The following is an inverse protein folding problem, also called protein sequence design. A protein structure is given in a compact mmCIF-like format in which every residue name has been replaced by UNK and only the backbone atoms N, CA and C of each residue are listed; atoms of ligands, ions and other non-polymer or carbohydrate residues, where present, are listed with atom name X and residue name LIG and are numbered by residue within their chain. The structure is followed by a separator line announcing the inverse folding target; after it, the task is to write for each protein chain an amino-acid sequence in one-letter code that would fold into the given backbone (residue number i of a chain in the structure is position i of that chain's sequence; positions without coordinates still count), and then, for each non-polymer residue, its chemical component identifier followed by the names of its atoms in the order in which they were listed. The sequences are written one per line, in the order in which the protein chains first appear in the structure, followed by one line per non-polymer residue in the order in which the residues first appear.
data_IF_281349441943
#
_entry.id   IF_281349441943
#
_cell.length_a   1.000
_cell.length_b   1.000
_cell.length_c   1.000
_cell.angle_alpha   90.00
_cell.angle_beta   90.00
_cell.angle_gamma   90.00
#
_symmetry.space_group_name_H-M   'P 1'
#
loop_
_entity.id
_entity.type
_entity.pdbx_description
1 polymer ?
#
# COMPACT_ATOMS: atom_id res chain seq x y z
N UNK A 1 -16.05 -6.16 10.91
CA UNK A 1 -15.17 -5.17 10.15
C UNK A 1 -13.87 -5.67 10.30
N UNK A 2 -13.38 -6.00 8.73
CA UNK A 2 -12.69 -7.22 8.36
C UNK A 2 -11.18 -5.98 7.26
N UNK A 3 -10.46 -5.25 8.28
CA UNK A 3 -9.51 -4.56 7.57
C UNK A 3 -8.30 -5.28 6.83
N UNK A 4 -8.20 -5.20 5.98
CA UNK A 4 -7.46 -6.39 4.92
C UNK A 4 -6.48 -5.24 4.03
N UNK A 5 -5.25 -5.88 4.36
CA UNK A 5 -4.03 -5.06 3.81
C UNK A 5 -2.80 -6.38 3.33
N UNK A 6 -2.92 -6.27 1.90
CA UNK A 6 -2.10 -7.68 0.69
C UNK A 6 -1.14 -6.42 0.46
N UNK A 7 -0.01 -7.34 0.91
CA UNK A 7 1.69 -6.88 0.98
C UNK A 7 2.32 -7.47 -0.72
N UNK A 8 1.07 -8.42 -0.95
CA UNK A 8 1.96 -8.76 -2.11
C UNK A 8 1.54 -8.02 -3.59
N UNK A 9 0.75 -7.08 -3.40
CA UNK A 9 0.29 -6.38 -4.42
C UNK A 9 1.17 -4.56 -3.61
N UNK A 10 2.35 -4.31 -4.29
CA UNK A 10 2.69 -3.54 -3.91
C UNK A 10 3.20 -3.03 -5.28
N UNK A 11 2.86 -1.02 -5.26
CA UNK A 11 2.94 -0.21 -6.20
C UNK A 11 4.43 0.05 -6.45
N UNK A 12 4.99 0.68 -5.23
CA UNK A 12 6.39 0.13 -5.21
C UNK A 12 6.79 -0.03 -3.58
N UNK A 13 8.36 -0.34 -3.68
CA UNK A 13 8.69 -0.53 -2.35
C UNK A 13 10.27 0.54 -2.24
N UNK A 14 10.45 0.92 -1.18
CA UNK A 14 11.66 1.84 -0.60
C UNK A 14 12.35 0.98 0.39
N UNK A 15 13.75 1.29 0.30
CA UNK A 15 14.20 1.13 1.73
C UNK A 15 15.07 1.87 2.55
N UNK A 16 15.54 2.29 3.45
CA UNK A 16 16.52 2.95 4.48
C UNK A 16 16.77 2.57 5.64
N UNK A 17 17.50 1.56 5.63
CA UNK A 17 18.67 0.93 6.51
C UNK A 17 17.76 -0.19 6.86
N UNK A 18 17.30 -0.48 7.97
CA UNK A 18 16.79 -1.26 8.48
C UNK A 18 15.09 -1.27 8.23
N UNK A 19 14.29 0.12 7.62
CA UNK A 19 13.02 0.40 7.58
C UNK A 19 12.72 0.49 5.99
N UNK A 20 11.66 -0.21 5.76
CA UNK A 20 11.29 -0.75 4.25
C UNK A 20 10.03 0.40 3.77
N UNK A 21 9.46 1.31 3.36
CA UNK A 21 8.03 1.71 3.46
C UNK A 21 8.09 0.88 2.00
N UNK A 22 6.57 0.78 1.67
CA UNK A 22 5.82 0.06 0.55
C UNK A 22 4.80 0.57 0.57
N UNK A 23 4.68 0.98 -0.73
CA UNK A 23 3.15 1.85 -1.06
C UNK A 23 2.43 0.67 -1.81
N UNK A 24 1.04 0.48 -1.40
CA UNK A 24 0.22 0.01 -1.45
C UNK A 24 -1.09 -0.04 -1.06
N UNK A 25 -2.24 -0.63 -1.04
CA UNK A 25 -3.68 -0.16 -0.96
C UNK A 25 -4.42 -0.72 0.25
N UNK A 26 -5.28 -0.17 1.12
CA UNK A 26 -5.43 -0.71 2.66
C UNK A 26 -7.23 -0.74 2.18
N UNK A 27 -7.62 -1.66 2.44
CA UNK A 27 -9.42 -2.18 2.31
C UNK A 27 -10.23 -1.59 3.64
N UNK A 28 -10.65 -0.52 3.62
CA UNK A 28 -11.36 0.04 4.70
C UNK A 28 -12.55 0.77 4.08
N UNK A 29 -13.41 0.05 5.10
CA UNK A 29 -14.98 0.13 5.13
C UNK A 29 -15.81 -0.17 3.45
N UNK A 30 -15.27 -1.04 3.11
CA UNK A 30 -15.45 -1.46 1.68
C UNK A 30 -14.44 -1.24 0.61
N UNK A 31 -13.83 -0.13 0.78
CA UNK A 31 -13.14 0.63 -0.57
C UNK A 31 -11.83 -0.14 -0.66
N UNK A 32 -11.15 -0.02 -1.57
CA UNK A 32 -9.83 0.53 -1.20
C UNK A 32 -9.23 1.94 -1.74
N UNK A 33 -7.98 2.17 -0.41
CA UNK A 33 -7.56 3.33 -0.48
C UNK A 33 -5.87 2.85 -0.76
N UNK A 34 -5.17 4.18 -1.62
CA UNK A 34 -4.14 4.38 -1.55
C UNK A 34 -3.70 4.26 0.30
N UNK A 35 -2.30 3.57 0.59
CA UNK A 35 -1.48 3.59 1.81
C UNK A 35 -0.15 3.08 1.70
N UNK A 36 1.04 3.86 2.60
CA UNK A 36 2.19 3.01 2.64
C UNK A 36 2.01 2.92 3.83
N UNK A 37 2.70 1.76 3.88
CA UNK A 37 3.06 0.65 5.07
C UNK A 37 4.71 1.08 5.02
N UNK A 38 4.92 0.96 7.06
CA UNK A 38 6.57 0.69 6.97
C UNK A 38 6.47 -0.58 7.70
N UNK A 39 7.66 -1.29 7.73
CA UNK A 39 8.32 -2.36 8.31
C UNK A 39 9.42 -2.41 8.51
N UNK A 40 10.25 -2.79 9.09
CA UNK A 40 11.52 -3.68 9.56
C UNK A 40 11.78 -4.35 8.01
N UNK A 41 13.15 -3.89 7.54
CA UNK A 41 13.34 -4.67 6.83
C UNK A 41 13.73 -5.98 6.53
N UNK A 42 13.40 -6.64 5.66
CA UNK A 42 13.39 -8.12 5.54
C UNK A 42 12.63 -9.46 6.56
N UNK A 43 11.34 -8.64 6.93
CA UNK A 43 10.31 -9.04 8.00
C UNK A 43 8.95 -8.90 7.34
N UNK A 44 9.02 -9.05 5.89
CA UNK A 44 8.23 -8.92 5.03
C UNK A 44 7.08 -9.90 5.55
N UNK A 45 7.52 -11.04 5.54
CA UNK A 45 7.04 -12.64 5.83
C UNK A 45 6.85 -13.15 7.36
N UNK A 46 6.97 -12.13 8.08
CA UNK A 46 7.22 -12.36 10.09
C UNK A 46 5.48 -12.47 10.36
N UNK A 47 5.08 -13.64 10.33
CA UNK A 47 3.67 -13.64 11.18
C UNK A 47 3.29 -12.55 12.23
N UNK A 48 4.50 -12.01 13.22
CA UNK A 48 4.78 -11.42 14.33
C UNK A 48 4.57 -9.85 14.02
N UNK A 49 5.00 -9.80 12.61
CA UNK A 49 4.99 -8.50 12.31
C UNK A 49 3.86 -7.37 12.71
N UNK A 50 3.80 -6.25 12.93
CA UNK A 50 2.99 -5.35 12.85
C UNK A 50 3.05 -4.21 12.39
N UNK A 51 2.47 -4.04 11.09
CA UNK A 51 3.00 -3.32 9.83
C UNK A 51 2.17 -1.79 10.86
N UNK A 52 3.02 -0.53 10.39
CA UNK A 52 2.55 0.65 10.80
C UNK A 52 1.73 1.64 9.11
N UNK A 53 0.58 1.99 9.13
CA UNK A 53 0.02 2.29 8.06
C UNK A 53 0.08 3.66 8.06
N UNK A 54 0.09 4.44 7.11
CA UNK A 54 -0.14 5.97 6.72
C UNK A 54 -1.59 5.76 5.49
N UNK A 55 -2.51 6.61 5.52
CA UNK A 55 -3.31 6.36 4.60
C UNK A 55 -2.82 7.61 3.65
N UNK A 56 -3.44 7.99 2.58
CA UNK A 56 -3.30 9.69 2.36
C UNK A 56 -3.93 10.41 2.78
N UNK A 57 -5.15 10.39 3.56
CA UNK A 57 -6.12 11.36 4.17
C UNK A 57 -4.81 11.59 5.32
N UNK A 58 -4.41 11.08 5.84
CA UNK A 58 -3.60 11.28 6.77
C UNK A 58 -1.91 11.49 6.63
N UNK A 59 -1.85 11.59 5.44
CA UNK A 59 -0.35 11.87 4.69
C UNK A 59 0.17 13.02 5.30
N UNK A 60 -0.91 14.13 5.10
CA UNK A 60 -0.64 15.73 5.80
C UNK A 60 0.12 15.51 7.00
N UNK A 61 -0.02 14.90 7.92
CA UNK A 61 0.43 14.97 9.52
C UNK A 61 2.23 14.95 8.93
N UNK A 62 2.53 14.37 8.42
CA UNK A 62 4.09 13.95 7.99
C UNK A 62 4.63 15.33 6.98
N UNK A 63 3.74 16.02 6.38
CA UNK A 63 4.27 17.36 5.21
C UNK A 63 5.03 17.89 6.38
N UNK A 64 6.19 18.55 6.00
CA UNK A 64 6.83 19.92 6.19
C UNK A 64 6.38 21.27 6.64
N UNK A 65 5.74 21.55 5.00
CA UNK A 65 4.83 22.59 4.90
C UNK A 65 3.77 23.27 5.58
N UNK A 66 2.84 21.93 5.55
CA UNK A 66 1.90 22.18 6.65
C UNK A 66 1.03 21.41 8.43
N UNK A 67 2.21 19.94 7.79
CA UNK A 67 2.14 19.36 9.05
C UNK A 67 2.69 19.83 10.58
N UNK A 68 1.92 19.25 11.96
CA UNK A 68 2.57 19.51 12.59
C UNK A 68 3.66 18.50 13.72
N UNK A 69 4.93 18.90 13.15
CA UNK A 69 5.91 18.74 14.01
C UNK A 69 5.91 17.19 15.67
N UNK A 70 5.08 18.12 16.49
CA UNK A 70 4.81 17.08 17.69
C UNK A 70 3.90 16.27 17.22
N UNK A 71 2.82 16.17 16.35
CA UNK A 71 2.34 14.86 16.19
C UNK A 71 2.56 14.28 15.15
N UNK A 72 3.76 14.43 14.18
CA UNK A 72 4.29 13.84 13.36
C UNK A 72 5.19 12.68 14.44
N UNK A 73 5.88 13.20 15.12
CA UNK A 73 7.35 13.01 16.40
C UNK A 73 6.23 12.00 17.15
N UNK A 74 5.37 12.26 17.44
CA UNK A 74 4.13 11.33 18.31
C UNK A 74 3.70 9.88 17.75
N UNK A 75 3.62 10.19 16.44
CA UNK A 75 3.20 9.02 15.49
C UNK A 75 4.40 8.25 15.37
N UNK A 76 5.65 8.71 15.04
CA UNK A 76 7.10 8.36 14.84
C UNK A 76 7.19 7.29 15.86
N UNK A 77 6.86 8.08 17.23
CA UNK A 77 6.99 7.15 18.53
C UNK A 77 6.38 5.85 18.56
N UNK A 78 5.25 6.03 18.26
CA UNK A 78 3.97 4.86 18.41
C UNK A 78 4.80 3.68 17.02
N UNK A 79 4.77 4.63 15.99
CA UNK A 79 5.73 3.20 14.85
C UNK A 79 7.20 2.66 15.29
N UNK A 80 8.11 3.81 16.14
CA UNK A 80 9.33 2.93 16.67
C UNK A 80 8.76 1.79 17.28
N UNK A 81 7.93 1.58 18.51
CA UNK A 81 7.35 0.90 19.43
C UNK A 81 6.82 -0.50 18.62
N UNK A 82 5.80 -0.10 17.21
CA UNK A 82 4.99 -1.35 16.70
C UNK A 82 6.23 -1.87 16.24
N UNK A 83 7.19 -1.04 15.45
CA UNK A 83 8.41 -1.84 14.62
C UNK A 83 9.25 -2.58 15.25
N UNK A 84 9.46 -2.26 16.80
CA UNK A 84 10.18 -2.96 17.68
C UNK A 84 11.64 -2.29 17.60
N UNK A 85 11.86 -1.30 17.28
CA UNK A 85 12.97 0.00 17.23
C UNK A 85 13.65 0.13 18.54
N UNK A 86 14.82 1.57 18.06
CA UNK A 86 15.04 1.95 19.26
C UNK A 86 14.01 2.92 19.60
N UNK A 87 14.03 3.14 20.96
CA UNK A 87 12.84 4.14 21.44
C UNK A 87 13.79 5.39 21.77
N UNK A 88 14.18 6.22 20.59
CA UNK A 88 14.87 6.85 20.92
C UNK A 88 14.88 8.55 19.58
N UNK A 89 15.21 9.69 20.14
CA UNK A 89 15.32 10.58 19.22
C UNK A 89 15.53 10.40 17.68
N UNK A 90 17.39 9.81 17.60
CA UNK A 90 17.54 9.60 16.18
C UNK A 90 16.35 8.66 15.52
N UNK A 91 15.87 7.64 16.30
CA UNK A 91 14.87 6.61 15.24
C UNK A 91 13.59 7.59 15.14
N UNK A 92 13.19 8.15 15.79
CA UNK A 92 12.00 9.22 15.18
C UNK A 92 11.94 9.92 14.22
N UNK A 93 13.26 10.73 14.09
CA UNK A 93 13.55 12.12 13.21
C UNK A 93 14.29 11.03 11.82
N UNK A 94 14.67 9.66 11.76
CA UNK A 94 14.58 8.23 10.87
C UNK A 94 13.34 8.35 10.48
N UNK A 95 12.52 8.29 11.08
CA UNK A 95 10.90 7.25 10.78
C UNK A 95 10.33 8.92 10.30
N UNK A 96 10.33 9.96 10.58
CA UNK A 96 9.82 11.26 10.36
C UNK A 96 10.44 11.81 8.50
N UNK A 97 11.44 11.68 8.87
CA UNK A 97 12.22 12.14 7.20
C UNK A 97 12.41 11.06 6.41
N UNK A 98 12.11 9.91 6.35
CA UNK A 98 11.78 8.75 5.56
C UNK A 98 10.52 8.64 5.32
N UNK A 99 9.07 9.22 5.88
CA UNK A 99 8.03 9.18 5.99
C UNK A 99 7.83 10.58 4.74
N UNK A 100 8.47 11.71 5.14
CA UNK A 100 8.63 12.50 4.36
C UNK A 100 8.67 12.79 2.78
N UNK A 101 9.56 11.92 2.45
CA UNK A 101 10.85 12.03 1.61
C UNK A 101 9.56 10.94 0.74
N UNK A 102 8.53 9.99 1.09
CA UNK A 102 7.94 9.33 -0.06
C UNK A 102 6.32 9.98 0.44
N UNK A 103 6.24 11.11 0.61
CA UNK A 103 5.42 11.52 0.96
C UNK A 103 4.62 11.70 -0.86
N UNK A 104 5.63 11.80 -1.83
CA UNK A 104 5.20 11.94 -3.14
C UNK A 104 4.56 10.71 -3.65
N UNK A 105 5.41 9.47 -3.82
CA UNK A 105 5.25 8.59 -4.25
C UNK A 105 4.00 8.07 -3.52
N UNK A 106 3.46 8.06 -2.19
CA UNK A 106 2.32 8.06 -1.77
C UNK A 106 0.99 8.65 -2.05
N UNK A 107 1.29 9.83 -2.69
CA UNK A 107 0.11 11.00 -3.63
C UNK A 107 0.15 10.64 -5.12
N UNK A 108 1.01 9.61 -5.48
CA UNK A 108 1.30 9.34 -6.88
C UNK A 108 0.43 7.59 -7.10
N UNK A 109 0.48 7.07 -6.07
CA UNK A 109 -0.53 5.55 -6.06
C UNK A 109 -1.75 6.10 -6.10
N UNK A 110 -1.92 5.17 -7.52
CA UNK A 110 -3.57 5.01 -8.25
C UNK A 110 -4.19 4.74 -7.63
N UNK A 111 -5.41 4.33 -8.06
CA UNK A 111 -6.54 4.25 -7.70
C UNK A 111 -6.58 2.39 -7.50
N UNK A 112 -6.88 1.70 -6.64
CA UNK A 112 -7.14 0.19 -6.83
C UNK A 112 -7.23 -0.67 -8.00
N UNK A 113 -6.19 -1.15 -8.86
CA UNK A 113 -6.91 -1.63 -10.19
C UNK A 113 -7.75 -2.56 -9.57
N UNK A 114 -8.66 -2.45 -9.99
CA UNK A 114 -10.01 -3.49 -9.71
C UNK A 114 -9.09 -4.63 -10.67
N UNK A 115 -9.10 -6.01 -10.37
CA UNK A 115 -8.74 -6.84 -11.51
C UNK A 115 -9.82 -6.79 -12.32
N UNK A 116 -9.32 -6.37 -13.30
CA UNK A 116 -10.30 -6.81 -15.08
C UNK A 116 -10.12 -8.40 -14.72
N UNK A 117 -10.91 -9.01 -14.11
CA UNK A 117 -11.52 -10.28 -14.81
C UNK A 117 -13.24 -10.64 -14.23
N UNK A 118 -14.16 -9.34 -14.46
CA UNK A 118 -14.95 -10.09 -15.02
C UNK A 118 -15.25 -9.84 -16.69
N UNK A 119 -14.84 -11.05 -16.50
CA UNK A 119 -14.42 -11.93 -18.21
C UNK A 119 -16.78 -11.73 -18.45
N UNK A 120 -16.78 -10.78 -19.35
CA UNK A 120 -18.17 -10.98 -19.85
C UNK A 120 -17.78 -10.19 -21.41
N UNK A 121 -17.23 -11.21 -21.83
CA UNK A 121 -17.47 -10.92 -23.70
C UNK A 121 -17.27 -12.85 -23.75
N UNK A 122 -18.31 -13.47 -24.07
CA UNK A 122 -18.70 -14.17 -24.79
C UNK A 122 -18.31 -13.83 -26.79
N UNK A 123 -17.81 -14.30 -26.99
CA UNK A 123 -17.47 -14.08 -28.69
C UNK A 123 -17.91 -15.32 -29.13
N UNK A 124 -19.44 -15.00 -29.53
CA UNK A 124 -20.03 -16.41 -30.61
C UNK A 124 -20.06 -15.88 -31.94
N UNK A 125 -19.16 -16.87 -32.57
CA UNK A 125 -18.55 -16.76 -34.08
C UNK A 125 -19.64 -17.55 -34.52
N UNK A 126 -20.61 -16.46 -35.47
CA UNK A 126 -21.49 -17.17 -36.31
C UNK A 126 -20.98 -17.51 -38.02
N UNK A 127 -21.19 -18.90 -38.09
CA UNK A 127 -20.81 -18.90 -39.72
C UNK A 127 -21.98 -18.35 -40.57
N UNK A 128 -22.15 -17.99 -41.60
CA UNK A 128 -22.47 -17.44 -42.76
C UNK A 128 -23.77 -18.00 -42.98
N UNK A 129 -24.15 -19.31 -42.54
CA UNK A 129 -25.53 -19.75 -42.19
C UNK A 129 -26.18 -19.60 -40.50
N UNK A 130 -25.79 -19.15 -39.51
CA UNK A 130 -26.50 -18.83 -38.71
C UNK A 130 -26.04 -20.07 -37.34
N UNK A 131 -25.20 -20.56 -37.68
CA UNK A 131 -24.78 -21.76 -36.54
C UNK A 131 -23.65 -21.73 -35.76
N UNK A 132 -23.69 -21.63 -34.58
CA UNK A 132 -22.46 -21.20 -33.37
C UNK A 132 -21.77 -22.51 -33.64
N UNK A 133 -20.11 -22.80 -33.73
CA UNK A 133 -19.34 -23.57 -34.11
C UNK A 133 -18.79 -24.10 -32.62
N UNK A 134 -18.01 -22.81 -32.03
CA UNK A 134 -16.99 -23.38 -30.94
C UNK A 134 -16.76 -22.19 -30.25
N UNK A 135 -17.13 -22.75 -28.27
CA UNK A 135 -16.49 -21.44 -27.54
C UNK A 135 -14.75 -21.58 -27.51
N UNK A 136 -13.73 -20.90 -27.56
CA UNK A 136 -12.50 -21.52 -27.41
C UNK A 136 -12.20 -19.93 -26.45
N UNK A 137 -11.29 -20.30 -24.90
CA UNK A 137 -10.41 -19.16 -24.33
C UNK A 137 -9.71 -18.55 -24.57
N UNK A 138 -9.29 -17.57 -25.51
CA UNK A 138 -7.99 -17.18 -25.69
C UNK A 138 -7.17 -16.40 -24.49
N UNK A 139 -5.83 -17.23 -24.48
CA UNK A 139 -5.49 -16.36 -23.17
C UNK A 139 -4.08 -15.69 -24.09
N UNK A 140 -3.48 -14.70 -23.32
CA UNK A 140 -2.27 -13.87 -23.52
C UNK A 140 -1.38 -14.41 -22.42
#
# INVERSE_FOLDING_TARGET
MFEALDLDRRYWTKTRGDLTAIGTWIRLEHSWQPCMVLIPTGRDFDDRLVPCVITQARAWVWSRDVGDPVEATFQACEFAKSLRLPDNLPTFIKIVSFVEDMLDDLLDIPPFPQSEKSVVAEAIIYDKNGTAIRSTELRD
#
